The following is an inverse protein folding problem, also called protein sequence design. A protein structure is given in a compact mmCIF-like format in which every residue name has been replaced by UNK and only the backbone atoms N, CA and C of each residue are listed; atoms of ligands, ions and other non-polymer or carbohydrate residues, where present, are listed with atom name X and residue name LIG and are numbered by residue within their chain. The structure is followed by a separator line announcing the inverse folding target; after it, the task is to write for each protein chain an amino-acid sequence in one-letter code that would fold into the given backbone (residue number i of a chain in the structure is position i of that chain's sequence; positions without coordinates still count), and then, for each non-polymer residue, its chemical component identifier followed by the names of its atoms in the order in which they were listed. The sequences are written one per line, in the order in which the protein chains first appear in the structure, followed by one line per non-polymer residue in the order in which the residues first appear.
data_IF_478060521275
#
_entry.id   IF_478060521275
#
_cell.length_a   1.000
_cell.length_b   1.000
_cell.length_c   1.000
_cell.angle_alpha   90.00
_cell.angle_beta   90.00
_cell.angle_gamma   90.00
#
_symmetry.space_group_name_H-M   'P 1'
#
loop_
_entity.id
_entity.type
_entity.pdbx_description
1 polymer ?
#
# COMPACT_ATOMS: atom_id res chain seq x y z
N UNK A 1 -9.20 -6.61 -5.26
CA UNK A 1 -8.88 -6.67 -4.04
C UNK A 1 -7.22 -6.86 -4.43
N UNK A 2 -5.94 -6.92 -3.21
CA UNK A 2 -4.95 -7.55 -3.47
C UNK A 2 -4.91 -8.87 -3.56
N UNK A 3 -3.91 -9.21 -4.19
CA UNK A 3 -3.50 -11.34 -4.40
C UNK A 3 -3.30 -11.47 -3.14
N UNK A 4 -3.26 -12.51 -2.44
CA UNK A 4 -3.10 -13.20 -1.60
C UNK A 4 -1.30 -12.87 -1.06
N UNK A 5 -0.74 -13.43 -2.46
CA UNK A 5 1.10 -13.12 -2.21
C UNK A 5 1.29 -12.13 -1.64
N UNK A 6 0.90 -11.03 -1.40
CA UNK A 6 0.87 -9.77 -1.02
C UNK A 6 0.94 -9.87 0.16
N UNK A 7 -0.09 -10.40 1.04
CA UNK A 7 -0.30 -10.60 2.37
C UNK A 7 1.27 -11.50 2.91
N UNK A 8 1.54 -12.27 2.40
CA UNK A 8 3.10 -13.04 2.74
C UNK A 8 4.06 -11.95 2.39
N UNK A 9 4.35 -11.00 1.08
CA UNK A 9 5.18 -9.90 1.29
C UNK A 9 4.97 -9.36 2.41
N UNK A 10 3.55 -8.14 2.95
CA UNK A 10 3.77 -7.48 3.82
C UNK A 10 4.42 -8.14 5.49
N UNK A 11 3.73 -9.70 5.22
CA UNK A 11 4.31 -10.11 6.75
C UNK A 11 5.36 -10.61 6.77
N UNK A 12 6.12 -10.67 5.73
CA UNK A 12 7.48 -11.13 6.02
C UNK A 12 8.73 -10.11 5.27
N UNK A 13 8.20 -8.67 5.61
CA UNK A 13 8.75 -7.49 5.04
C UNK A 13 9.75 -7.18 6.24
N UNK A 14 11.29 -7.35 5.44
CA UNK A 14 12.39 -6.61 6.65
C UNK A 14 12.15 -5.34 7.13
N UNK A 15 12.12 -4.73 8.14
CA UNK A 15 12.85 -3.66 8.69
C UNK A 15 13.34 -2.84 7.45
N UNK A 16 13.78 -1.52 7.90
CA UNK A 16 14.00 -0.21 6.96
C UNK A 16 14.26 -0.53 5.31
N UNK A 17 12.97 -1.42 4.74
CA UNK A 17 12.86 -1.90 3.36
C UNK A 17 11.11 -1.44 3.05
N UNK A 18 11.11 -0.80 1.66
CA UNK A 18 9.61 -0.91 1.09
C UNK A 18 8.89 -1.90 0.40
N UNK A 19 8.00 -2.38 0.11
CA UNK A 19 6.82 -2.76 -0.94
C UNK A 19 6.43 -2.02 -1.32
N UNK A 20 6.75 -1.61 -2.89
CA UNK A 20 6.22 -0.67 -3.76
C UNK A 20 4.80 -1.56 -4.62
N UNK A 21 4.29 -0.37 -4.46
CA UNK A 21 2.48 -0.78 -5.48
C UNK A 21 2.04 0.41 -6.70
N UNK A 22 2.34 0.40 -8.07
CA UNK A 22 1.86 1.26 -8.89
C UNK A 22 0.10 1.38 -8.40
N UNK A 23 0.19 2.71 -8.77
CA UNK A 23 -1.19 3.68 -8.58
C UNK A 23 -2.41 3.10 -9.52
N UNK A 24 -2.23 2.30 -10.98
CA UNK A 24 -3.44 1.59 -11.16
C UNK A 24 -3.62 0.68 -10.31
N UNK A 25 -2.61 -0.50 -9.72
CA UNK A 25 -2.57 -1.45 -8.93
C UNK A 25 -3.32 -1.23 -7.79
N UNK A 26 -2.98 0.08 -7.27
CA UNK A 26 -3.82 0.58 -5.97
C UNK A 26 -5.19 0.70 -6.04
N UNK A 27 -6.29 1.48 -7.30
CA UNK A 27 -7.00 1.43 -7.08
C UNK A 27 -7.95 -0.30 -7.80
N UNK A 28 -6.94 -0.52 -8.57
CA UNK A 28 -8.09 -2.29 -8.70
C UNK A 28 -7.90 -2.98 -7.73
N UNK A 29 -6.84 -2.59 -7.18
CA UNK A 29 -6.92 -3.53 -5.17
C UNK A 29 -7.85 -3.25 -4.45
N UNK A 30 -8.11 -2.07 -4.11
CA UNK A 30 -8.22 -1.41 -2.78
C UNK A 30 -9.62 -0.27 -3.25
N UNK A 31 -10.20 0.28 -4.75
CA UNK A 31 -11.28 0.79 -4.86
C UNK A 31 -11.44 0.41 -6.57
N UNK A 32 -11.75 -0.79 -6.67
CA UNK A 32 -12.06 -0.95 -8.37
C UNK A 32 -13.25 -0.23 -8.54
N UNK A 33 -13.31 -0.16 -9.59
CA UNK A 33 -14.22 1.22 -11.03
C UNK A 33 -14.47 2.88 -9.86
N UNK A 34 -13.62 3.24 -9.09
CA UNK A 34 -13.74 4.50 -8.97
C UNK A 34 -13.24 5.44 -9.55
N UNK A 35 -12.46 4.93 -10.59
CA UNK A 35 -11.64 5.50 -11.28
C UNK A 35 -10.02 5.80 -11.30
N UNK A 36 -9.09 5.82 -11.92
CA UNK A 36 -7.68 5.32 -12.20
C UNK A 36 -6.69 6.79 -11.93
N UNK A 37 -7.66 7.83 -12.40
CA UNK A 37 -6.59 9.14 -12.23
C UNK A 37 -7.09 10.36 -11.56
N UNK A 38 -6.39 11.10 -10.28
CA UNK A 38 -5.58 10.01 -9.74
C UNK A 38 -6.30 9.14 -9.16
N UNK A 39 -5.35 8.33 -8.21
CA UNK A 39 -5.78 7.65 -7.29
C UNK A 39 -6.67 7.71 -6.44
N UNK A 40 -7.37 7.60 -6.39
CA UNK A 40 -8.97 7.49 -5.17
C UNK A 40 -8.43 7.85 -3.94
N UNK A 41 -8.66 8.82 -3.09
CA UNK A 41 -8.96 8.80 -1.30
C UNK A 41 -9.33 7.62 -0.68
N UNK A 42 -10.22 6.69 -1.73
CA UNK A 42 -10.75 5.57 -1.11
C UNK A 42 -9.69 4.41 -0.95
N UNK A 43 -9.23 4.35 -2.44
CA UNK A 43 -8.06 3.05 -2.32
C UNK A 43 -6.56 3.65 -1.37
N UNK A 44 -6.40 5.01 -1.68
CA UNK A 44 -5.58 5.08 -0.79
C UNK A 44 -5.72 4.94 1.05
N UNK A 45 -7.12 5.07 1.70
CA UNK A 45 -7.35 4.75 3.04
C UNK A 45 -7.50 3.49 3.06
N UNK A 46 -8.45 2.68 1.90
CA UNK A 46 -7.80 1.30 2.06
C UNK A 46 -6.18 0.48 1.85
N UNK A 47 -5.77 1.03 1.14
CA UNK A 47 -4.49 0.56 1.18
C UNK A 47 -3.72 0.53 2.85
N UNK A 48 -4.05 1.84 3.30
CA UNK A 48 -3.27 2.27 4.63
C UNK A 48 -3.86 1.28 5.63
N UNK A 49 -5.16 1.06 5.86
CA UNK A 49 -5.78 0.11 6.56
C UNK A 49 -5.52 -1.61 6.72
N UNK A 50 -5.04 -1.76 4.80
CA UNK A 50 -4.62 -3.17 4.98
C UNK A 50 -2.98 -3.32 5.62
N UNK A 51 -2.76 -2.05 5.03
CA UNK A 51 -1.09 -2.50 5.46
C UNK A 51 -0.51 -2.61 7.30
N UNK A 52 -1.68 -2.51 8.05
CA UNK A 52 -1.65 -1.74 9.20
C UNK A 52 -2.10 -3.41 10.00
N UNK A 53 -2.68 -4.32 9.18
CA UNK A 53 -3.00 -6.10 9.71
C UNK A 53 -1.64 -6.25 9.52
N UNK A 54 -0.75 -5.89 9.20
CA UNK A 54 1.15 -6.57 8.78
C UNK A 54 1.87 -5.57 9.32
N UNK A 55 1.63 -4.90 10.29
CA UNK A 55 2.51 -3.46 10.90
C UNK A 55 3.62 -2.73 10.02
N UNK A 56 2.56 -2.34 9.11
CA UNK A 56 3.04 -1.78 8.26
C UNK A 56 2.43 -0.24 8.31
N UNK A 57 3.37 0.84 7.82
CA UNK A 57 3.03 1.93 7.20
C UNK A 57 2.54 1.91 5.85
N UNK A 58 1.84 3.13 5.62
CA UNK A 58 1.60 2.76 3.93
C UNK A 58 1.56 4.85 3.72
N UNK A 59 2.46 5.29 2.70
CA UNK A 59 2.25 6.11 1.91
C UNK A 59 2.07 6.41 0.47
N UNK A 60 1.56 7.14 -0.35
CA UNK A 60 1.49 7.33 -1.37
C UNK A 60 2.44 8.73 -1.99
N UNK A 61 3.34 8.52 -2.95
CA UNK A 61 4.06 9.32 -3.21
C UNK A 61 3.74 9.70 -4.94
N UNK A 62 3.03 10.82 -5.19
CA UNK A 62 2.40 11.42 -6.38
C UNK A 62 3.71 11.42 -7.22
N UNK A 63 5.00 11.85 -7.50
CA UNK A 63 6.03 12.05 -8.10
C UNK A 63 6.08 10.66 -8.98
N UNK A 64 5.88 9.90 -8.09
CA UNK A 64 6.55 7.99 -9.12
C UNK A 64 5.27 7.31 -8.90
N UNK A 65 3.96 8.08 -8.89
CA UNK A 65 2.84 7.29 -9.00
C UNK A 65 2.93 5.86 -8.20
N UNK A 66 3.12 6.09 -7.42
CA UNK A 66 2.76 4.48 -6.22
C UNK A 66 2.76 4.58 -5.19
N UNK A 67 2.54 3.85 -4.11
CA UNK A 67 2.26 3.61 -3.14
C UNK A 67 3.07 2.76 -2.11
N UNK A 68 3.78 3.21 -1.24
CA UNK A 68 4.94 2.06 -0.32
C UNK A 68 4.65 2.02 1.00
N UNK A 69 4.68 0.43 1.06
CA UNK A 69 4.26 -0.03 2.57
C UNK A 69 5.57 -0.82 3.42
N UNK A 70 5.86 0.54 4.69
CA UNK A 70 7.22 -0.17 5.52
C UNK A 70 6.60 -0.78 6.68
N UNK A 71 7.63 -1.34 7.31
CA UNK A 71 7.18 -1.73 8.94
C UNK A 71 7.66 -0.66 9.62
N UNK A 72 6.80 -0.41 10.33
CA UNK A 72 6.74 0.39 11.48
C UNK A 72 7.73 0.04 12.38
N UNK A 73 8.76 1.10 12.47
CA UNK A 73 9.73 0.88 13.60
C UNK A 73 9.23 1.90 14.72
N UNK A 74 9.11 1.49 16.39
CA UNK A 74 9.20 3.10 17.17
C UNK A 74 10.52 3.40 16.54
N UNK A 75 10.60 5.23 17.06
CA UNK A 75 11.81 5.79 17.25
C UNK A 75 12.65 5.71 18.58
N UNK A 76 13.77 4.88 17.98
CA UNK A 76 14.73 4.48 19.56
C UNK A 76 15.30 5.37 20.24
#
# INVERSE_FOLDING_TARGET
MPPKEMDVVLQQLPLRIGAYVPDDLLEDWFAPGTGMRPVSKIALAAAASYGRRFECEFKYYPDRMEGVFWKWVPAI
#
